data_IF_792717748797
#
_entry.id   IF_792717748797
#
_cell.length_a   1.000
_cell.length_b   1.000
_cell.length_c   1.000
_cell.angle_alpha   90.00
_cell.angle_beta   90.00
_cell.angle_gamma   90.00
#
_symmetry.space_group_name_H-M   'P 1'
#
loop_
_entity.id
_entity.type
_entity.pdbx_description
1 polymer ?
#
# COMPACT_ATOMS: atom_id res chain seq x y z
N UNK A 1 20.14 -0.64 4.46
CA UNK A 1 19.80 -0.13 3.09
C UNK A 1 18.46 0.68 2.44
N UNK A 2 17.44 0.07 2.47
CA UNK A 2 15.97 -0.21 1.85
C UNK A 2 15.99 0.93 2.92
N UNK A 3 15.45 0.94 4.29
CA UNK A 3 14.52 1.58 5.30
C UNK A 3 15.70 2.96 5.62
N UNK A 4 17.60 2.81 5.45
CA UNK A 4 18.13 3.88 5.82
C UNK A 4 17.85 5.08 4.47
N UNK A 5 17.91 4.37 3.47
CA UNK A 5 17.92 5.56 2.06
C UNK A 5 16.26 6.12 2.55
N UNK A 6 15.31 5.40 3.17
CA UNK A 6 13.51 5.98 3.42
C UNK A 6 14.10 6.90 4.32
N UNK A 7 14.53 6.47 5.14
CA UNK A 7 14.91 7.56 6.33
C UNK A 7 15.44 8.56 6.55
N UNK A 8 16.60 8.65 5.62
CA UNK A 8 17.38 9.78 4.96
C UNK A 8 16.77 10.73 3.47
N UNK A 9 15.85 10.14 2.84
CA UNK A 9 15.05 10.83 2.25
C UNK A 9 15.78 10.54 0.78
N UNK A 10 16.65 10.04 0.49
CA UNK A 10 17.38 9.26 -0.57
C UNK A 10 17.04 8.47 -1.66
N UNK A 11 15.49 9.50 -2.17
CA UNK A 11 14.14 8.83 -2.84
C UNK A 11 15.19 7.74 -4.11
N UNK A 12 16.15 8.45 -4.96
CA UNK A 12 16.96 7.57 -6.03
C UNK A 12 17.49 6.50 -5.77
N UNK A 13 18.59 6.43 -4.34
CA UNK A 13 19.20 5.18 -3.89
C UNK A 13 17.76 3.88 -3.36
N UNK A 14 16.75 4.44 -2.80
CA UNK A 14 15.56 3.83 -2.30
C UNK A 14 15.23 3.05 -3.51
N UNK A 15 14.57 3.21 -4.90
CA UNK A 15 14.34 3.21 -5.99
C UNK A 15 15.52 2.11 -6.37
N UNK A 16 16.89 2.30 -7.00
CA UNK A 16 17.37 1.62 -6.79
C UNK A 16 17.86 0.32 -6.05
N UNK A 17 17.62 0.13 -4.70
CA UNK A 17 17.59 -0.90 -3.21
C UNK A 17 16.17 -1.76 -3.70
N UNK A 18 15.26 -1.25 -4.13
CA UNK A 18 14.11 -2.08 -4.14
C UNK A 18 13.97 -2.92 -5.47
N UNK A 19 14.97 -2.46 -6.84
CA UNK A 19 14.93 -3.23 -7.73
C UNK A 19 15.84 -3.99 -7.84
N UNK A 20 17.15 -3.95 -7.11
CA UNK A 20 18.61 -4.96 -7.19
C UNK A 20 17.94 -6.03 -6.32
N UNK A 21 16.90 -5.62 -4.79
CA UNK A 21 16.41 -6.85 -4.30
C UNK A 21 15.58 -7.45 -5.28
N UNK A 22 14.27 -6.97 -5.77
CA UNK A 22 13.66 -7.52 -6.78
C UNK A 22 14.45 -8.85 -7.93
N UNK A 23 15.77 -7.89 -8.04
CA UNK A 23 16.44 -8.92 -9.18
C UNK A 23 16.49 -10.04 -8.49
N UNK A 24 17.60 -9.88 -7.78
CA UNK A 24 18.35 -10.88 -6.22
C UNK A 24 16.77 -11.98 -5.83
N UNK A 25 15.77 -11.47 -5.61
CA UNK A 25 14.58 -12.48 -5.24
C UNK A 25 14.50 -13.18 -6.21
N UNK A 26 14.09 -12.71 -7.76
CA UNK A 26 13.72 -13.51 -8.73
C UNK A 26 14.87 -14.26 -9.09
N UNK A 27 15.33 -13.92 -9.18
CA UNK A 27 16.96 -15.00 -10.12
C UNK A 27 17.17 -15.72 -9.13
N UNK A 28 17.17 -16.02 -7.87
CA UNK A 28 17.53 -16.45 -6.67
C UNK A 28 16.97 -16.95 -5.32
N UNK A 29 16.07 -16.01 -4.96
CA UNK A 29 15.02 -16.67 -4.15
C UNK A 29 13.88 -17.25 -4.24
N UNK A 30 13.33 -17.19 -5.54
CA UNK A 30 12.20 -18.16 -5.68
C UNK A 30 12.07 -19.61 -6.05
N UNK A 31 13.88 -19.90 -6.31
CA UNK A 31 13.98 -21.46 -6.33
C UNK A 31 13.60 -21.89 -5.28
N UNK A 32 12.65 -23.46 -5.33
CA UNK A 32 13.05 -24.42 -4.58
C UNK A 32 11.91 -24.31 -3.57
N UNK A 33 12.19 -24.63 -2.69
CA UNK A 33 11.13 -24.96 -1.20
C UNK A 33 11.49 -23.69 -0.37
N UNK A 34 10.95 -22.77 0.38
CA UNK A 34 11.48 -21.69 0.94
C UNK A 34 10.99 -21.74 2.44
N UNK A 35 12.15 -21.68 3.33
CA UNK A 35 12.33 -21.68 4.81
C UNK A 35 11.50 -20.73 5.07
N UNK A 36 10.90 -20.41 6.15
CA UNK A 36 10.02 -19.48 6.94
C UNK A 36 11.15 -18.15 7.18
N UNK A 37 12.34 -18.04 6.94
CA UNK A 37 13.16 -17.01 7.04
C UNK A 37 12.96 -16.15 5.85
N UNK A 38 13.12 -16.94 4.62
CA UNK A 38 13.14 -16.23 2.99
C UNK A 38 11.87 -15.92 3.15
N UNK A 39 10.84 -16.85 3.52
CA UNK A 39 8.93 -15.57 3.32
C UNK A 39 8.92 -14.95 3.54
N UNK A 40 10.12 -14.52 5.06
CA UNK A 40 9.67 -13.98 5.80
C UNK A 40 10.07 -12.42 5.34
N UNK A 41 11.47 -12.84 4.67
CA UNK A 41 12.44 -11.56 4.09
C UNK A 41 11.03 -11.45 2.67
N UNK A 42 10.65 -12.25 2.18
CA UNK A 42 9.73 -12.09 0.49
C UNK A 42 8.77 -10.95 1.62
N UNK A 43 7.77 -11.17 2.31
CA UNK A 43 6.96 -10.44 2.62
C UNK A 43 6.97 -8.91 3.07
N UNK A 44 8.17 -8.74 3.51
CA UNK A 44 8.84 -7.52 3.93
C UNK A 44 9.33 -6.64 3.11
N UNK A 45 9.87 -7.44 1.89
CA UNK A 45 10.50 -6.57 0.85
C UNK A 45 9.23 -6.40 0.23
N UNK A 46 7.86 -6.91 -0.23
CA UNK A 46 7.42 -6.21 -0.98
C UNK A 46 5.87 -5.86 -0.30
N UNK A 47 6.14 -5.57 0.94
CA UNK A 47 5.29 -4.64 2.09
C UNK A 47 5.95 -3.58 1.57
N UNK A 48 7.16 -3.59 2.07
CA UNK A 48 7.78 -1.98 1.66
C UNK A 48 7.97 -1.60 0.16
N UNK A 49 8.19 -2.24 -0.93
CA UNK A 49 7.91 -2.21 -2.26
C UNK A 49 6.85 -1.74 -2.89
N UNK A 50 5.74 -2.12 -2.31
CA UNK A 50 3.81 -1.61 -2.20
C UNK A 50 4.31 -0.26 -1.89
N UNK A 51 4.57 -0.11 -0.50
CA UNK A 51 4.72 1.39 -0.09
C UNK A 51 5.83 2.51 -1.17
N UNK A 52 6.69 2.13 -1.88
CA UNK A 52 7.41 2.88 -2.41
C UNK A 52 6.48 2.78 -3.99
N UNK A 53 6.19 2.23 -4.56
CA UNK A 53 5.68 2.31 -5.93
C UNK A 53 4.01 3.24 -5.57
N UNK A 54 3.80 3.41 -4.18
CA UNK A 54 2.93 4.29 -4.22
C UNK A 54 2.88 5.93 -4.16
N UNK A 55 4.28 5.73 -3.88
CA UNK A 55 4.58 7.51 -3.46
C UNK A 55 5.11 7.61 -4.55
N UNK A 56 6.07 6.71 -5.36
CA UNK A 56 6.72 7.02 -6.68
C UNK A 56 6.10 6.85 -7.49
N UNK A 57 5.69 7.91 -8.59
CA UNK A 57 5.16 7.79 -9.81
C UNK A 57 6.92 8.06 -10.78
N UNK A 58 7.28 7.40 -11.20
CA UNK A 58 8.43 7.63 -12.20
C UNK A 58 8.10 6.82 -13.18
N UNK A 59 8.42 7.04 -14.10
CA UNK A 59 8.82 6.21 -15.40
C UNK A 59 8.83 4.79 -15.35
N UNK A 60 7.58 4.48 -15.36
CA UNK A 60 7.90 2.39 -15.38
C UNK A 60 9.11 2.09 -16.43
N UNK A 61 9.18 2.84 -17.55
CA UNK A 61 10.27 2.46 -18.22
C UNK A 61 11.67 3.23 -17.85
N UNK A 62 12.61 2.97 -16.73
CA UNK A 62 13.23 3.91 -16.38
C UNK A 62 14.58 2.88 -16.82
N UNK A 63 15.74 3.41 -17.43
CA UNK A 63 16.61 2.32 -17.39
C UNK A 63 17.10 1.51 -16.71
N UNK A 64 17.09 1.88 -15.17
CA UNK A 64 16.90 0.56 -14.15
C UNK A 64 15.93 -0.44 -13.87
N UNK A 65 14.60 -0.10 -14.11
CA UNK A 65 14.30 -1.21 -14.12
C UNK A 65 13.95 -1.99 -15.40
N UNK A 66 14.51 -1.59 -16.52
CA UNK A 66 14.20 -2.14 -17.72
C UNK A 66 15.53 -3.51 -17.55
N UNK A 67 16.60 -2.46 -16.95
CA UNK A 67 17.79 -3.57 -16.62
C UNK A 67 17.70 -4.45 -16.01
N UNK A 68 17.21 -4.67 -15.05
CA UNK A 68 16.49 -5.48 -13.74
C UNK A 68 15.71 -6.61 -14.63
N UNK A 69 14.74 -6.15 -15.60
CA UNK A 69 13.88 -6.90 -16.14
C UNK A 69 14.27 -7.70 -16.84
N UNK A 70 15.71 -7.35 -17.93
CA UNK A 70 16.48 -7.98 -18.91
C UNK A 70 17.24 -9.13 -18.14
N UNK A 71 18.27 -8.76 -16.99
CA UNK A 71 19.11 -9.85 -16.31
C UNK A 71 17.65 -10.18 -16.05
N UNK A 72 16.36 -10.32 -15.47
CA UNK A 72 15.86 -11.41 -14.89
C UNK A 72 15.31 -12.37 -16.04
N UNK A 73 15.22 -12.06 -17.17
CA UNK A 73 14.20 -12.51 -18.33
C UNK A 73 15.36 -13.57 -18.97
N UNK A 74 17.00 -12.86 -19.25
CA UNK A 74 18.06 -13.70 -19.72
C UNK A 74 18.48 -14.96 -18.91
N UNK A 75 18.13 -14.70 -17.74
CA UNK A 75 18.55 -15.88 -16.67
C UNK A 75 17.58 -16.77 -16.68
N UNK A 76 16.49 -17.00 -17.31
CA UNK A 76 15.40 -17.86 -17.22
C UNK A 76 14.68 -17.40 -16.19
N UNK A 77 14.69 -16.63 -15.17
CA UNK A 77 13.91 -16.81 -13.90
C UNK A 77 12.64 -16.37 -13.90
N UNK A 78 12.32 -15.99 -14.88
CA UNK A 78 10.64 -15.64 -15.41
C UNK A 78 9.93 -16.47 -15.27
N UNK A 79 10.77 -17.65 -15.09
CA UNK A 79 9.15 -19.01 -15.65
C UNK A 79 8.93 -19.43 -14.25
N UNK A 80 9.77 -18.93 -13.06
CA UNK A 80 9.48 -19.42 -11.56
C UNK A 80 8.47 -18.35 -10.61
N UNK A 81 8.57 -16.83 -11.73
CA UNK A 81 7.21 -15.99 -11.31
C UNK A 81 5.91 -16.18 -11.42
N UNK A 82 5.22 -16.42 -10.82
CA UNK A 82 3.79 -16.26 -10.96
C UNK A 82 3.21 -14.78 -11.24
N UNK A 83 3.71 -14.01 -10.67
CA UNK A 83 3.44 -12.44 -11.58
C UNK A 83 4.23 -11.56 -12.52
N UNK A 84 3.90 -10.16 -12.94
CA UNK A 84 4.50 -9.64 -13.89
C UNK A 84 6.14 -9.42 -13.36
N UNK A 85 6.95 -8.76 -13.56
CA UNK A 85 7.89 -8.09 -13.50
C UNK A 85 7.76 -6.77 -13.14
N UNK A 86 6.47 -6.45 -13.51
CA UNK A 86 5.79 -4.66 -13.18
C UNK A 86 4.63 -4.84 -12.37
N UNK A 87 4.19 -3.71 -12.35
CA UNK A 87 2.99 -3.64 -11.62
C UNK A 87 1.85 -3.82 -12.84
N UNK A 88 2.12 -4.71 -13.27
CA UNK A 88 0.90 -4.74 -14.66
C UNK A 88 -0.77 -5.27 -13.97
N UNK A 89 -1.41 -4.56 -14.61
CA UNK A 89 -3.02 -4.78 -13.83
C UNK A 89 -3.42 -6.38 -14.83
N UNK A 90 -3.35 -7.63 -14.19
CA UNK A 90 -3.96 -8.65 -14.32
C UNK A 90 -5.70 -8.89 -15.23
N UNK A 91 -5.77 -10.16 -15.62
CA UNK A 91 -7.41 -10.12 -16.02
C UNK A 91 -8.18 -9.45 -14.81
N UNK A 92 -9.60 -8.68 -14.44
CA UNK A 92 -9.98 -8.58 -13.18
C UNK A 92 -11.58 -8.40 -13.60
N UNK A 93 -11.70 -8.88 -14.54
CA UNK A 93 -12.91 -9.32 -14.70
C UNK A 93 -14.64 -9.77 -13.67
N UNK A 94 -13.70 -10.58 -13.04
CA UNK A 94 -14.47 -11.07 -11.78
C UNK A 94 -13.49 -10.99 -10.23
N UNK A 95 -13.51 -10.78 -9.22
CA UNK A 95 -12.78 -10.91 -8.18
C UNK A 95 -13.60 -11.80 -6.63
N UNK A 96 -14.67 -12.00 -6.64
CA UNK A 96 -15.32 -12.56 -5.80
C UNK A 96 -15.02 -14.26 -5.58
N UNK A 97 -14.94 -14.81 -6.90
CA UNK A 97 -15.27 -16.05 -7.05
C UNK A 97 -13.01 -16.49 -6.99
N UNK A 98 -12.86 -16.07 -7.54
CA UNK A 98 -11.41 -15.92 -7.51
C UNK A 98 -10.59 -15.80 -5.99
N UNK A 99 -11.08 -14.69 -5.17
CA UNK A 99 -10.29 -14.70 -3.88
C UNK A 99 -10.62 -15.66 -3.18
N UNK A 100 -11.99 -16.32 -3.35
CA UNK A 100 -12.32 -17.43 -2.62
C UNK A 100 -11.27 -18.90 -2.38
N UNK A 101 -10.54 -18.66 -3.61
CA UNK A 101 -9.51 -20.08 -4.00
C UNK A 101 -8.26 -20.02 -3.01
N UNK A 102 -8.49 -21.36 -2.83
CA UNK A 102 -6.73 -21.58 -1.78
C UNK A 102 -6.10 -21.57 -2.72
N UNK A 103 -4.74 -20.72 -2.86
CA UNK A 103 -4.06 -20.49 -3.41
C UNK A 103 -2.73 -22.01 -2.93
N UNK A 104 -2.07 -22.24 -4.31
CA UNK A 104 -1.39 -23.99 -3.62
C UNK A 104 -0.06 -23.59 -3.31
N UNK A 105 1.14 -23.90 -2.62
CA UNK A 105 2.51 -23.88 -2.38
C UNK A 105 2.82 -22.58 -3.43
N UNK A 106 3.07 -22.90 -4.80
CA UNK A 106 3.71 -22.34 -5.17
C UNK A 106 4.00 -21.44 -5.71
N UNK A 107 1.95 -21.08 -6.03
CA UNK A 107 1.30 -19.76 -6.17
C UNK A 107 1.34 -18.70 -5.10
N UNK A 108 1.26 -19.24 -4.03
CA UNK A 108 1.31 -18.23 -2.35
C UNK A 108 3.14 -17.97 -2.85
N UNK A 109 4.02 -18.78 -2.69
CA UNK A 109 5.43 -18.68 -2.38
C UNK A 109 6.16 -17.81 -3.78
N UNK A 110 5.69 -17.55 -5.00
CA UNK A 110 6.07 -17.31 -5.92
C UNK A 110 4.94 -15.35 -6.61
N UNK A 111 3.92 -15.41 -6.04
CA UNK A 111 3.62 -14.33 -6.30
C UNK A 111 4.03 -13.02 -5.64
N UNK A 112 4.92 -12.80 -6.09
CA UNK A 112 5.90 -12.19 -5.51
C UNK A 112 4.86 -10.68 -5.18
N UNK A 113 4.61 -10.13 -5.96
CA UNK A 113 3.80 -8.19 -5.79
C UNK A 113 2.31 -9.03 -5.61
N UNK A 114 1.56 -9.84 -5.24
CA UNK A 114 0.57 -10.60 -5.00
C UNK A 114 -0.63 -9.62 -6.47
N UNK A 115 -0.33 -10.77 -6.92
CA UNK A 115 -0.80 -10.00 -8.47
C UNK A 115 -1.97 -11.22 -8.54
N UNK A 116 -2.05 -12.47 -8.21
CA UNK A 116 -3.22 -13.40 -8.74
C UNK A 116 -4.40 -13.76 -7.17
N UNK A 117 -5.61 -13.14 -7.77
CA UNK A 117 -6.67 -14.20 -6.63
C UNK A 117 -6.24 -14.68 -6.20
N UNK A 118 -6.73 -15.15 -4.56
CA UNK A 118 -7.24 -15.80 -3.97
C UNK A 118 -6.59 -15.66 -2.60
N UNK A 119 -6.58 -16.79 -1.45
CA UNK A 119 -6.22 -17.08 -0.32
C UNK A 119 -5.07 -17.92 -0.25
N UNK A 120 -3.91 -17.39 0.48
CA UNK A 120 -2.66 -18.29 0.87
C UNK A 120 -2.74 -18.61 2.67
N UNK A 121 -3.49 -19.71 3.22
CA UNK A 121 -3.32 -19.67 4.49
C UNK A 121 -1.81 -19.43 5.19
N UNK A 122 -0.70 -20.04 4.58
CA UNK A 122 0.63 -19.84 5.01
C UNK A 122 1.15 -18.47 5.17
N UNK A 123 0.62 -17.27 4.66
CA UNK A 123 0.93 -16.16 4.44
C UNK A 123 1.46 -15.04 5.44
N UNK A 124 2.27 -14.80 5.35
CA UNK A 124 2.96 -14.24 6.85
C UNK A 124 2.77 -12.61 7.54
N UNK A 125 1.50 -12.16 6.45
CA UNK A 125 1.47 -10.45 6.68
C UNK A 125 0.66 -10.71 8.17
N UNK A 126 -0.79 -11.65 8.87
CA UNK A 126 -0.50 -11.21 9.85
C UNK A 126 0.00 -10.91 11.11
N UNK A 127 1.10 -11.91 11.03
CA UNK A 127 1.88 -11.65 11.96
C UNK A 127 2.91 -10.83 12.17
N UNK A 128 3.51 -10.61 10.77
CA UNK A 128 4.34 -9.55 10.60
C UNK A 128 4.28 -7.86 10.48
N UNK A 129 2.86 -7.68 10.10
CA UNK A 129 2.30 -6.55 10.01
C UNK A 129 0.83 -6.45 10.68
N UNK A 130 0.26 -6.98 11.37
CA UNK A 130 -0.90 -6.98 11.99
C UNK A 130 -2.49 -7.11 10.73
N UNK A 131 -1.58 -7.00 9.24
CA UNK A 131 -2.81 -6.88 8.96
C UNK A 131 -2.82 -8.70 7.77
N UNK A 132 -4.28 -8.53 7.59
CA UNK A 132 -4.47 -9.87 6.82
C UNK A 132 -4.35 -9.48 5.29
N UNK A 133 -3.49 -10.63 4.53
CA UNK A 133 -3.19 -10.30 2.82
C UNK A 133 -4.07 -9.66 2.32
N UNK A 134 -5.31 -10.10 2.00
CA UNK A 134 -6.59 -9.58 1.48
C UNK A 134 -6.37 -8.06 2.14
N UNK A 135 -5.63 -7.37 3.06
CA UNK A 135 -5.97 -5.74 2.60
C UNK A 135 -4.44 -5.79 1.58
N UNK A 136 -3.61 -5.94 1.57
CA UNK A 136 -2.34 -5.92 1.05
C UNK A 136 -2.34 -6.09 -0.24
N UNK A 137 -3.28 -7.24 -0.65
CA UNK A 137 -3.97 -7.51 -2.25
C UNK A 137 -4.75 -6.56 -2.75
N UNK A 138 -5.70 -5.98 -2.06
CA UNK A 138 -6.28 -4.71 -2.31
C UNK A 138 -5.23 -3.25 -2.34
N UNK A 139 -4.77 -3.12 -1.86
CA UNK A 139 -3.63 -1.98 -2.25
C UNK A 139 -2.65 -2.30 -3.34
N UNK A 140 -2.46 -3.66 -3.34
CA UNK A 140 -1.61 -4.04 -5.25
C UNK A 140 -2.17 -3.78 -6.11
N UNK A 141 -3.86 -4.17 -6.27
CA UNK A 141 -4.69 -3.55 -7.14
C UNK A 141 -5.12 -2.30 -7.43
N UNK A 142 -4.76 -1.47 -6.65
CA UNK A 142 -5.05 -0.07 -6.27
C UNK A 142 -3.64 0.70 -7.53
N UNK A 143 -2.56 0.12 -6.71
CA UNK A 143 -1.41 0.77 -7.55
C UNK A 143 -1.29 0.19 -9.34
N UNK A 144 -1.81 -1.00 -9.09
CA UNK A 144 -1.89 -1.38 -10.78
C UNK A 144 -2.49 -0.99 -11.20
N UNK A 145 -4.06 -0.62 -10.82
CA UNK A 145 -4.83 0.44 -11.72
C UNK A 145 -4.46 1.48 -12.17
N UNK A 146 -4.10 2.15 -11.14
CA UNK A 146 -3.25 3.71 -11.20
C UNK A 146 -2.17 3.66 -12.01
N UNK A 147 -0.79 2.37 -12.13
CA UNK A 147 -0.20 2.47 -13.41
C UNK A 147 -0.61 2.59 -14.48
N UNK A 148 -1.66 1.55 -14.92
CA UNK A 148 -2.36 1.57 -16.01
C UNK A 148 -3.18 2.51 -16.49
N UNK A 149 -3.66 3.73 -15.78
CA UNK A 149 -4.07 4.81 -15.82
C UNK A 149 -2.82 5.75 -16.83
N UNK A 150 -1.63 5.98 -15.90
CA UNK A 150 -0.67 6.91 -15.89
C UNK A 150 0.10 6.54 -17.59
N UNK A 151 0.20 4.65 -18.14
CA UNK A 151 0.76 4.36 -19.08
C UNK A 151 -0.27 4.94 -20.00
N UNK A 152 -1.49 4.99 -20.11
CA UNK A 152 -3.04 5.62 -20.58
C UNK A 152 -2.78 6.85 -21.38
N UNK A 153 -1.97 7.90 -20.16
CA UNK A 153 -1.80 9.11 -20.52
C UNK A 153 -0.80 9.29 -20.96
N UNK A 154 0.26 8.35 -21.47
CA UNK A 154 1.70 9.06 -21.86
C UNK A 154 1.69 7.86 -23.40
N UNK A 155 1.16 7.08 -23.31
CA UNK A 155 0.40 6.51 -24.78
C UNK A 155 0.02 7.66 -25.79
N UNK A 156 1.15 7.46 -26.84
CA UNK A 156 0.68 8.31 -27.99
C UNK A 156 -0.77 7.90 -28.31
N UNK A 157 -1.63 8.47 -29.31
CA UNK A 157 -3.24 8.53 -29.16
C UNK A 157 -3.71 7.02 -29.70
N UNK A 158 -3.03 6.42 -30.48
CA UNK A 158 -3.32 4.88 -31.36
C UNK A 158 -3.70 3.69 -30.75
N UNK A 159 -3.41 3.60 -28.96
CA UNK A 159 -3.50 2.83 -28.24
C UNK A 159 -4.16 3.03 -27.03
N UNK A 160 -5.14 4.30 -27.36
CA UNK A 160 -6.08 4.60 -25.93
C UNK A 160 -7.02 3.40 -25.55
N UNK A 161 -6.65 3.33 -24.51
CA UNK A 161 -7.32 2.28 -23.50
C UNK A 161 -8.77 2.35 -23.50
N UNK A 162 -8.99 1.31 -23.53
CA UNK A 162 -10.53 1.06 -24.08
C UNK A 162 -11.48 1.77 -22.60
N UNK A 163 -11.82 2.76 -22.16
CA UNK A 163 -12.41 3.76 -21.02
C UNK A 163 -13.70 2.81 -20.22
N UNK A 164 -14.18 1.95 -20.95
CA UNK A 164 -14.71 0.76 -20.79
C UNK A 164 -14.15 -0.27 -19.64
N UNK A 165 -13.36 -0.77 -20.34
CA UNK A 165 -12.52 -1.47 -19.76
C UNK A 165 -11.71 -1.14 -18.07
N UNK A 166 -11.22 -0.18 -18.29
CA UNK A 166 -11.00 0.73 -17.37
C UNK A 166 -11.89 0.64 -16.25
N UNK A 167 -12.85 1.10 -16.32
CA UNK A 167 -13.87 1.85 -15.79
C UNK A 167 -14.64 -0.22 -15.00
N UNK A 168 -14.79 -0.68 -15.71
CA UNK A 168 -15.63 -2.19 -15.32
C UNK A 168 -14.85 -2.46 -14.16
N UNK A 169 -13.35 -2.86 -14.26
CA UNK A 169 -12.13 -3.18 -13.62
C UNK A 169 -11.92 -2.25 -12.02
N UNK A 170 -11.86 -0.69 -12.30
CA UNK A 170 -12.21 -0.23 -11.07
C UNK A 170 -13.44 -0.44 -10.29
N UNK A 171 -14.74 -0.51 -10.83
CA UNK A 171 -15.79 -1.10 -10.50
C UNK A 171 -15.92 -2.38 -9.51
N UNK A 172 -14.74 -3.45 -10.06
CA UNK A 172 -14.48 -4.31 -9.31
C UNK A 172 -13.72 -4.34 -7.98
N UNK A 173 -12.81 -3.44 -8.25
CA UNK A 173 -12.10 -3.00 -7.41
C UNK A 173 -12.56 -2.37 -6.18
N UNK A 174 -13.15 -1.31 -6.39
CA UNK A 174 -14.01 -0.21 -5.72
C UNK A 174 -14.63 -1.70 -4.77
N UNK A 175 -15.80 -2.22 -5.44
CA UNK A 175 -16.21 -3.30 -5.22
C UNK A 175 -15.89 -4.19 -3.91
N UNK A 176 -14.48 -4.30 -4.37
CA UNK A 176 -14.05 -5.62 -3.44
C UNK A 176 -13.53 -4.93 -1.94
N UNK A 177 -12.97 -3.55 -2.40
CA UNK A 177 -12.46 -2.67 -0.99
C UNK A 177 -13.94 -2.11 -0.08
N UNK A 178 -14.83 -2.38 -0.77
CA UNK A 178 -16.14 -2.04 0.14
C UNK A 178 -16.88 -3.03 0.90
N UNK A 179 -16.41 -4.22 0.11
CA UNK A 179 -16.73 -5.18 1.17
C UNK A 179 -16.00 -5.66 2.17
N UNK A 180 -13.85 -5.31 1.64
CA UNK A 180 -13.26 -5.52 2.97
C UNK A 180 -14.13 -4.38 4.03
N UNK A 181 -14.33 -3.44 3.90
CA UNK A 181 -14.69 -2.22 5.07
C UNK A 181 -16.44 -2.91 5.96
N UNK A 182 -17.16 -3.54 5.18
CA UNK A 182 -18.48 -3.71 5.64
C UNK A 182 -18.08 -5.10 6.46
N UNK A 183 -16.95 -6.04 5.66
CA UNK A 183 -16.67 -7.16 6.67
C UNK A 183 -15.89 -6.45 8.27
N UNK A 184 -15.38 -5.12 8.27
CA UNK A 184 -14.41 -4.81 9.42
C UNK A 184 -15.57 -4.14 10.24
N UNK A 185 -16.72 -3.62 9.83
CA UNK A 185 -17.73 -3.17 10.71
C UNK A 185 -18.74 -3.92 11.06
N UNK A 186 -18.63 -5.23 11.01
CA UNK A 186 -19.89 -5.92 11.12
C UNK A 186 -19.54 -6.90 12.59
N UNK A 187 -20.93 -7.46 13.08
CA UNK A 187 -20.84 -8.05 14.30
C UNK A 187 -19.46 -9.28 14.06
N UNK A 188 -18.66 -9.20 15.09
CA UNK A 188 -17.20 -9.82 14.88
C UNK A 188 -18.40 -11.16 15.09
N UNK A 189 -17.58 -12.21 14.69
CA UNK A 189 -18.40 -13.94 14.40
C UNK A 189 -17.24 -14.19 15.45
N UNK A 190 -17.40 -13.86 16.75
CA UNK A 190 -16.44 -14.73 17.77
C UNK A 190 -15.52 -15.20 17.28
N UNK A 191 -14.20 -14.72 17.23
CA UNK A 191 -13.17 -15.02 16.26
C UNK A 191 -12.41 -15.96 17.51
N UNK A 192 -12.05 -17.23 17.63
CA UNK A 192 -11.55 -17.52 18.47
C UNK A 192 -10.01 -17.13 18.09
N UNK A 193 -9.30 -16.39 18.99
CA UNK A 193 -7.98 -15.95 18.72
C UNK A 193 -7.72 -16.12 19.82
N UNK A 194 -6.42 -16.69 19.59
CA UNK A 194 -5.42 -17.27 20.74
C UNK A 194 -4.89 -16.54 21.66
N UNK A 195 -5.13 -14.84 21.85
CA UNK A 195 -4.97 -13.59 22.87
C UNK A 195 -6.76 -12.67 22.56
N UNK A 196 -7.49 -12.91 23.27
CA UNK A 196 -8.79 -12.07 23.26
C UNK A 196 -8.40 -10.86 22.90
N UNK A 197 -7.70 -10.63 24.51
CA UNK A 197 -6.93 -9.02 24.77
C UNK A 197 -6.33 -8.45 23.45
N UNK A 198 -6.22 -8.51 22.52
CA UNK A 198 -5.52 -7.72 21.26
C UNK A 198 -6.56 -7.69 20.05
N UNK A 199 -7.52 -8.25 20.26
CA UNK A 199 -8.60 -8.24 19.04
C UNK A 199 -9.23 -6.71 18.88
N UNK A 200 -9.46 -6.05 20.04
CA UNK A 200 -10.01 -4.16 20.09
C UNK A 200 -8.84 -3.57 18.92
N UNK A 201 -7.64 -3.78 19.62
CA UNK A 201 -6.58 -2.94 18.65
C UNK A 201 -6.51 -3.29 17.55
N UNK A 202 -6.50 -4.76 17.03
CA UNK A 202 -6.67 -5.33 15.77
C UNK A 202 -7.54 -4.83 14.74
N UNK A 203 -9.14 -4.63 15.24
CA UNK A 203 -9.91 -4.29 14.61
C UNK A 203 -10.01 -2.78 14.26
N UNK A 204 -9.54 -2.30 15.67
CA UNK A 204 -9.04 -0.48 15.31
C UNK A 204 -7.98 -0.09 13.91
N UNK A 205 -7.08 -1.11 13.97
CA UNK A 205 -6.31 -1.33 12.89
C UNK A 205 -6.16 -1.68 11.17
N UNK A 206 -7.31 -2.39 11.21
CA UNK A 206 -8.11 -2.89 10.21
C UNK A 206 -9.14 -1.35 9.33
N UNK A 207 -9.69 -1.36 10.55
CA UNK A 207 -11.02 -0.23 9.97
C UNK A 207 -9.62 0.86 9.43
N UNK A 208 -8.40 1.25 10.10
CA UNK A 208 -8.10 2.34 10.00
C UNK A 208 -7.04 2.20 8.50
N UNK A 209 -6.69 0.78 8.07
CA UNK A 209 -6.10 -0.07 7.01
C UNK A 209 -7.16 0.77 5.95
N UNK A 210 -8.80 0.35 5.93
CA UNK A 210 -9.66 0.38 5.10
C UNK A 210 -10.12 1.55 4.88
N UNK A 211 -10.06 2.54 6.20
CA UNK A 211 -10.30 3.89 5.38
C UNK A 211 -9.45 4.38 4.71
N UNK A 212 -7.60 4.24 4.99
CA UNK A 212 -7.20 4.46 3.93
C UNK A 212 -6.93 3.65 2.75
N UNK A 213 -7.48 2.91 2.53
CA UNK A 213 -7.54 1.97 1.20
C UNK A 213 -8.59 2.61 0.18
N UNK A 214 -9.68 3.14 0.89
CA UNK A 214 -10.87 4.06 0.26
C UNK A 214 -10.18 5.53 -0.33
N UNK A 215 -9.29 5.98 0.74
CA UNK A 215 -8.77 7.33 0.75
C UNK A 215 -7.95 7.38 -0.82
N UNK A 216 -6.97 6.12 -0.57
CA UNK A 216 -5.86 5.97 -1.76
C UNK A 216 -6.94 5.92 -2.89
N UNK A 217 -7.71 4.86 -2.97
CA UNK A 217 -8.26 4.36 -4.34
C UNK A 217 -9.47 5.59 -4.94
N UNK A 218 -9.95 6.62 -4.40
CA UNK A 218 -10.96 7.72 -4.76
C UNK A 218 -9.62 8.31 -5.51
N UNK A 219 -9.06 9.09 -4.63
CA UNK A 219 -7.71 9.83 -4.96
C UNK A 219 -7.26 9.34 -5.94
N UNK A 220 -6.67 8.11 -6.29
CA UNK A 220 -5.44 7.68 -6.91
C UNK A 220 -6.15 7.42 -8.42
N UNK A 221 -7.83 6.89 -8.57
CA UNK A 221 -8.20 6.57 -9.72
C UNK A 221 -8.96 7.27 -9.98
N UNK A 222 -10.45 8.16 -9.42
CA UNK A 222 -11.10 8.79 -9.93
C UNK A 222 -11.10 10.48 -9.89
N UNK A 223 -9.68 10.89 -9.00
CA UNK A 223 -9.17 12.15 -8.48
C UNK A 223 -10.02 12.88 -7.84
N UNK A 224 -11.20 12.36 -7.05
CA UNK A 224 -11.70 13.09 -6.26
C UNK A 224 -11.14 14.33 -5.29
N UNK A 225 -12.28 15.14 -4.94
CA UNK A 225 -11.77 16.41 -4.22
C UNK A 225 -11.96 15.99 -2.63
N UNK A 226 -10.98 16.46 -1.83
CA UNK A 226 -10.29 16.47 -0.73
C UNK A 226 -11.81 16.23 0.11
N UNK A 227 -12.31 17.47 0.08
CA UNK A 227 -13.78 16.99 1.12
C UNK A 227 -14.57 15.63 0.94
N UNK A 228 -14.53 15.60 -0.30
CA UNK A 228 -15.17 14.32 -0.63
C UNK A 228 -14.88 12.91 0.23
N UNK A 229 -13.87 13.15 1.08
CA UNK A 229 -12.81 12.28 1.52
C UNK A 229 -12.71 12.02 3.10
N UNK A 230 -13.28 13.41 3.72
CA UNK A 230 -13.21 13.83 5.25
C UNK A 230 -13.73 12.68 6.10
N UNK A 231 -14.98 12.05 5.80
CA UNK A 231 -15.54 10.77 6.48
C UNK A 231 -14.66 10.03 6.62
N UNK A 232 -13.48 9.33 5.51
CA UNK A 232 -12.68 8.46 5.46
C UNK A 232 -11.53 9.32 6.70
N UNK A 233 -10.87 10.37 6.45
CA UNK A 233 -9.95 11.04 7.16
C UNK A 233 -9.99 11.17 8.35
N UNK A 234 -10.96 11.67 8.72
CA UNK A 234 -11.62 11.27 10.19
C UNK A 234 -12.01 9.96 10.84
N UNK A 235 -12.12 9.03 10.18
CA UNK A 235 -12.33 7.43 10.67
C UNK A 235 -10.50 6.79 10.87
N UNK A 236 -10.06 7.45 9.94
CA UNK A 236 -8.06 7.13 10.11
C UNK A 236 -8.16 7.24 11.74
N UNK A 237 -8.05 8.69 11.70
CA UNK A 237 -7.69 9.45 13.20
C UNK A 237 -8.29 9.07 14.10
N UNK A 238 -9.85 8.82 14.05
CA UNK A 238 -10.17 8.23 15.53
C UNK A 238 -9.80 6.51 15.60
N UNK A 239 -9.79 5.97 14.55
CA UNK A 239 -8.86 5.07 15.01
C UNK A 239 -7.62 4.87 15.76
N UNK A 240 -6.96 6.11 15.52
CA UNK A 240 -4.98 6.44 16.25
C UNK A 240 -5.36 6.97 17.68
N UNK A 241 -6.90 7.38 17.97
CA UNK A 241 -7.07 8.00 18.93
C UNK A 241 -7.56 7.06 20.07
N UNK A 242 -8.04 5.73 19.41
CA UNK A 242 -8.69 4.52 20.65
C UNK A 242 -7.34 4.17 20.39
N UNK A 243 -6.56 3.62 19.66
CA UNK A 243 -5.23 3.20 19.82
C UNK A 243 -4.30 3.41 20.79
N UNK A 244 -4.00 5.09 20.97
CA UNK A 244 -3.32 5.58 21.33
C UNK A 244 -4.20 5.27 22.94
N UNK A 245 -5.58 5.45 23.30
CA UNK A 245 -5.86 5.22 24.81
C UNK A 245 -5.78 3.67 25.36
N UNK A 246 -5.40 3.15 24.51
CA UNK A 246 -5.17 1.97 24.64
C UNK A 246 -3.63 1.45 24.97
N UNK A 247 -3.61 1.49 26.27
CA UNK A 247 -1.69 1.32 27.11
C UNK A 247 -1.25 0.35 26.69
N UNK A 248 -1.01 0.03 25.42
CA UNK A 248 0.07 -1.31 24.85
C UNK A 248 1.30 -0.33 24.59
N UNK A 249 2.12 -1.09 24.40
CA UNK A 249 3.64 -0.77 24.41
C UNK A 249 3.86 0.12 23.38
N UNK A 250 4.21 1.51 23.20
CA UNK A 250 3.43 2.32 22.03
C UNK A 250 4.07 2.03 21.07
N UNK A 251 5.87 2.19 20.91
CA UNK A 251 6.77 1.65 19.70
C UNK A 251 6.37 0.54 19.00
N UNK A 252 5.68 -0.24 19.01
CA UNK A 252 5.41 -1.11 18.30
C UNK A 252 4.03 -1.42 17.39
N UNK A 253 2.96 -0.40 17.82
CA UNK A 253 1.79 -0.16 16.88
C UNK A 253 2.62 0.91 15.72
N UNK A 254 3.32 2.01 16.25
CA UNK A 254 3.06 3.08 15.40
C UNK A 254 3.34 2.78 13.80
N UNK A 255 4.58 1.92 13.53
CA UNK A 255 5.00 1.39 12.05
C UNK A 255 3.87 0.93 11.80
N UNK A 256 2.99 0.60 12.15
CA UNK A 256 2.00 -0.62 11.17
C UNK A 256 1.04 0.22 10.58
N UNK A 257 0.78 1.92 10.86
CA UNK A 257 -0.31 2.29 10.71
C UNK A 257 0.10 3.46 9.72
N UNK A 258 1.68 3.23 9.87
CA UNK A 258 2.37 4.93 9.19
C UNK A 258 1.80 5.32 7.52
N UNK A 259 1.53 4.38 7.18
CA UNK A 259 0.71 4.30 5.40
C UNK A 259 -0.61 4.86 5.65
N UNK A 260 -1.44 4.22 6.23
CA UNK A 260 -2.87 4.80 6.50
C UNK A 260 -2.78 6.10 7.22
N UNK A 261 -2.40 6.56 8.27
CA UNK A 261 -1.96 8.27 8.75
C UNK A 261 -1.44 9.09 7.64
N UNK A 262 -0.40 8.48 7.07
CA UNK A 262 0.14 9.30 5.86
C UNK A 262 -0.89 10.11 5.01
N UNK A 263 -1.07 9.14 4.36
CA UNK A 263 -2.62 8.99 3.35
C UNK A 263 -3.76 9.90 3.70
N UNK A 264 -4.12 9.58 5.22
CA UNK A 264 -5.33 10.25 5.34
C UNK A 264 -4.92 11.86 5.92
N UNK A 265 -3.87 12.20 6.73
CA UNK A 265 -3.13 13.56 7.02
C UNK A 265 -2.60 14.26 6.18
N UNK A 266 -2.26 14.00 4.93
CA UNK A 266 -2.39 14.56 3.32
C UNK A 266 -3.59 15.27 2.98
N UNK A 267 -4.72 13.97 3.11
CA UNK A 267 -6.42 14.47 2.74
C UNK A 267 -6.73 15.35 3.92
N UNK A 268 -6.47 15.61 4.91
CA UNK A 268 -7.06 16.87 5.94
C UNK A 268 -7.24 17.54 5.60
N UNK A 269 -8.52 17.99 5.62
CA UNK A 269 -8.82 19.66 5.31
C UNK A 269 -9.55 20.18 6.58
N UNK A 270 -9.97 19.76 7.88
CA UNK A 270 -10.00 20.50 9.37
C UNK A 270 -8.51 20.87 9.73
N UNK A 271 -8.55 22.04 10.31
CA UNK A 271 -7.82 22.28 11.42
C UNK A 271 -7.21 21.67 12.37
N UNK A 272 -8.29 20.98 13.14
CA UNK A 272 -8.56 20.48 14.24
C UNK A 272 -8.02 19.00 13.59
N UNK A 273 -8.28 18.30 12.92
CA UNK A 273 -7.96 16.74 12.37
C UNK A 273 -6.57 17.01 12.12
N UNK A 274 -6.20 18.23 11.34
CA UNK A 274 -4.77 18.24 10.82
C UNK A 274 -3.62 18.38 12.10
N UNK A 275 -4.30 19.27 13.18
CA UNK A 275 -3.14 19.47 14.48
C UNK A 275 -3.48 17.74 15.25
N UNK A 276 -4.71 17.45 14.92
CA UNK A 276 -4.52 15.82 15.60
C UNK A 276 -3.24 14.55 15.15
N UNK A 277 -3.23 14.88 13.86
CA UNK A 277 -2.09 13.96 12.88
C UNK A 277 -0.79 14.41 13.43
N UNK A 278 -0.46 16.00 12.82
CA UNK A 278 0.62 16.80 13.47
C UNK A 278 1.00 16.25 14.71
N UNK A 279 0.72 16.00 15.85
CA UNK A 279 0.53 15.90 17.32
C UNK A 279 1.25 14.20 17.22
N UNK A 280 0.04 13.46 16.56
CA UNK A 280 0.40 12.11 16.21
C UNK A 280 1.87 11.51 15.96
N UNK A 281 2.18 11.87 14.46
CA UNK A 281 3.64 12.06 13.73
C UNK A 281 4.58 12.51 14.70
N UNK A 282 4.57 13.56 15.63
CA UNK A 282 5.35 14.51 16.65
C UNK A 282 6.17 13.16 17.73
N UNK A 283 4.23 13.12 18.47
CA UNK A 283 4.37 11.91 19.48
C UNK A 283 5.70 10.76 19.21
N UNK A 284 4.82 10.01 17.76
CA UNK A 284 5.74 8.82 17.47
C UNK A 284 7.04 9.00 16.98
N UNK A 285 7.45 9.98 16.72
CA UNK A 285 8.99 10.66 16.53
C UNK A 285 9.39 10.43 17.80
N UNK A 286 9.03 10.75 18.72
CA UNK A 286 9.13 11.19 20.15
C UNK A 286 9.71 10.05 20.39
N UNK A 287 8.72 9.05 20.62
CA UNK A 287 8.45 7.83 21.56
C UNK A 287 9.36 6.66 20.50
N UNK A 288 9.11 6.58 19.66
CA UNK A 288 10.05 5.79 18.59
C UNK A 288 11.83 5.88 18.64
N UNK A 289 12.28 7.36 18.09
CA UNK A 289 13.11 7.73 17.71
C UNK A 289 13.52 7.47 16.18
N UNK A 290 12.52 7.54 15.22
CA UNK A 290 12.19 6.91 13.83
C UNK A 290 12.39 8.59 13.15
N UNK A 291 13.19 8.78 12.93
CA UNK A 291 13.60 9.96 11.73
C UNK A 291 12.32 10.28 10.47
N UNK A 292 12.03 9.20 10.38
CA UNK A 292 10.78 8.87 8.91
C UNK A 292 9.56 9.69 9.84
N UNK A 293 9.27 9.40 10.85
CA UNK A 293 7.96 9.91 11.39
C UNK A 293 8.10 11.88 11.47
N UNK A 294 9.06 12.16 11.53
CA UNK A 294 9.57 13.46 11.46
C UNK A 294 9.22 14.03 9.75
N UNK A 295 10.06 13.45 9.18
CA UNK A 295 10.05 14.01 7.78
C UNK A 295 8.15 13.82 6.97
N UNK A 296 8.11 12.98 6.97
CA UNK A 296 6.48 12.55 7.05
C UNK A 296 5.49 13.41 7.13
N UNK A 297 6.13 14.39 8.80
CA UNK A 297 5.07 15.44 9.16
C UNK A 297 5.42 16.49 8.43
N UNK A 298 6.44 16.53 8.20
CA UNK A 298 7.27 17.99 7.41
C UNK A 298 6.86 17.88 5.93
N UNK A 299 6.41 16.78 5.79
CA UNK A 299 5.60 16.46 3.88
C UNK A 299 4.12 17.00 4.08
N UNK A 300 3.55 16.02 5.13
CA UNK A 300 2.19 16.88 4.96
C UNK A 300 2.29 18.15 5.49
N UNK A 301 2.82 18.53 6.41
CA UNK A 301 2.74 20.22 6.51
C UNK A 301 2.69 21.10 5.54
N UNK A 302 3.58 20.73 4.47
CA UNK A 302 3.89 21.36 3.07
C UNK A 302 2.87 20.92 2.10
N UNK A 303 2.29 20.18 1.73
CA UNK A 303 0.97 19.85 1.46
C UNK A 303 -0.23 20.25 1.72
N UNK A 304 -0.51 20.94 3.15
CA UNK A 304 -1.87 22.01 4.15
C UNK A 304 -1.25 23.17 3.42
N UNK A 305 0.30 23.68 3.73
CA UNK A 305 0.38 24.81 3.08
C UNK A 305 0.13 24.93 1.73
N UNK A 306 0.58 24.34 0.77
CA UNK A 306 0.51 24.52 -0.96
C UNK A 306 -0.75 24.31 -1.02
N UNK A 307 -1.69 23.78 -0.50
CA UNK A 307 -3.11 23.59 -0.96
C UNK A 307 -3.72 24.96 -0.26
N UNK A 308 -3.27 25.67 0.92
CA UNK A 308 -3.47 27.37 0.93
C UNK A 308 -3.47 28.34 0.15
N UNK A 309 -2.07 28.03 -0.28
CA UNK A 309 -1.74 29.30 -1.12
C UNK A 309 -1.99 29.38 -2.76
N UNK A 310 -2.47 28.02 -2.95
CA UNK A 310 -2.68 27.70 -4.56
C UNK A 310 -4.48 28.23 -4.90
N UNK A 311 -5.03 28.50 -4.30
CA UNK A 311 -6.28 28.06 -4.79
C UNK A 311 -6.59 27.05 -5.09
N UNK A 312 -5.92 25.78 -5.46
CA UNK A 312 -5.58 24.40 -6.25
C UNK A 312 -6.47 23.18 -5.09
N UNK A 313 -7.53 23.26 -5.10
CA UNK A 313 -8.38 22.35 -4.38
C UNK A 313 -7.97 21.35 -5.10
N UNK A 314 -7.72 20.93 -5.79
CA UNK A 314 -7.39 19.98 -7.22
C UNK A 314 -5.99 19.34 -7.05
N UNK A 315 -4.97 19.78 -6.75
CA UNK A 315 -3.49 19.58 -6.39
C UNK A 315 -3.66 18.50 -5.47
N UNK A 316 -3.12 17.17 -5.65
CA UNK A 316 -3.17 15.97 -4.89
C UNK A 316 -1.90 16.33 -4.08
N UNK A 317 -1.61 15.59 -3.29
CA UNK A 317 -0.49 15.45 -2.69
C UNK A 317 0.79 14.59 -3.60
N UNK A 318 0.26 13.96 -3.91
CA UNK A 318 0.66 13.39 -5.41
C UNK A 318 1.64 13.99 -6.39
N UNK A 319 0.51 14.85 -6.79
CA UNK A 319 1.71 15.75 -7.54
C UNK A 319 2.77 17.33 -6.94
N UNK A 320 2.64 17.07 -5.94
CA UNK A 320 3.77 17.31 -5.10
C UNK A 320 4.47 16.51 -4.39
N UNK A 321 4.87 16.04 -4.80
CA UNK A 321 5.90 14.95 -4.07
C UNK A 321 6.35 14.78 -5.82
N UNK A 322 6.17 14.63 -7.05
CA UNK A 322 6.81 14.77 -8.26
C UNK A 322 7.66 15.97 -8.84
N UNK A 323 7.63 16.92 -8.03
CA UNK A 323 8.24 17.92 -7.97
C UNK A 323 9.22 18.17 -6.81
#
# INVERSE_FOLDING_TARGET
MVQVAIAVGNRDQGECYFIETEKFIRMKGLKGIKCRKVRLLHHCYVFERMLHERIYIADTNSPHRSHARNAIESSGARALSQDSLSFCLGDLENLEGPMLRVKCREEGENDLHLQIPGFWPNTLYPEIFGVPEKYVFALSLIIRLGQWKDEARHADTAAALPLKDFLNRAKTVERYIKQLYRATRGPVASSTSLHPEFEPVLDDLLQAMCHALMIFFYRRIYNVDADMLQAHVVGVRDCLVRLESTDFDTSAGSARLLWPEFNAACEAEDAAVRTSFAIWFGNSKACSGISYFGMAKSQIERVWQARRSDNASHTTWIDLMEK
#
